data_IF_846568317071
#
_entry.id   IF_846568317071
#
_cell.length_a   1.000
_cell.length_b   1.000
_cell.length_c   1.000
_cell.angle_alpha   90.00
_cell.angle_beta   90.00
_cell.angle_gamma   90.00
#
_symmetry.space_group_name_H-M   'P 1'
#
loop_
_entity.id
_entity.type
_entity.pdbx_description
1 polymer ?
#
# COMPACT_ATOMS: atom_id res chain seq x y z
N UNK A 1 -6.95 8.01 -7.01
CA UNK A 1 -6.56 6.92 -6.20
C UNK A 1 -5.36 6.28 -6.69
N UNK A 2 -4.57 6.17 -8.30
CA UNK A 2 -3.60 5.74 -8.29
C UNK A 2 -2.36 7.03 -7.43
N UNK A 3 -2.79 7.78 -7.45
CA UNK A 3 -2.04 9.06 -6.89
C UNK A 3 -1.99 8.53 -4.94
N UNK A 4 -2.88 7.92 -4.45
CA UNK A 4 -3.08 7.20 -3.18
C UNK A 4 -2.14 6.11 -2.91
N UNK A 5 -1.83 4.87 -3.76
CA UNK A 5 -1.40 4.47 -4.03
C UNK A 5 -0.03 4.17 -4.07
N UNK A 6 0.74 5.54 -4.90
CA UNK A 6 1.88 5.85 -5.16
C UNK A 6 2.51 6.50 -3.49
N UNK A 7 1.72 7.08 -3.08
CA UNK A 7 2.30 7.94 -2.11
C UNK A 7 2.96 6.96 -0.58
N UNK A 8 1.53 6.53 -0.72
CA UNK A 8 1.47 5.32 0.57
C UNK A 8 2.56 4.19 0.50
N UNK A 9 3.07 3.43 -1.04
CA UNK A 9 4.31 3.18 -0.92
C UNK A 9 5.14 3.73 -0.47
N UNK A 10 5.43 5.02 -0.74
CA UNK A 10 6.59 6.03 -0.66
C UNK A 10 7.25 5.70 1.06
N UNK A 11 5.70 6.28 1.49
CA UNK A 11 5.55 6.27 2.78
C UNK A 11 6.55 4.82 3.94
N UNK A 12 5.98 4.03 3.71
CA UNK A 12 6.51 2.57 4.21
C UNK A 12 7.78 2.16 3.60
N UNK A 13 8.13 2.66 2.50
CA UNK A 13 9.60 2.26 2.18
C UNK A 13 10.78 3.71 2.50
N UNK A 14 9.91 4.38 2.81
CA UNK A 14 11.00 5.50 3.55
C UNK A 14 11.34 5.58 5.40
N UNK A 15 10.58 5.25 5.24
CA UNK A 15 10.09 4.39 7.06
C UNK A 15 11.22 3.40 7.12
N UNK A 16 11.03 2.18 6.12
CA UNK A 16 11.91 1.05 6.23
C UNK A 16 13.49 1.29 6.17
N UNK A 17 13.59 2.31 4.93
CA UNK A 17 14.73 2.95 4.77
C UNK A 17 15.45 3.53 6.02
N UNK A 18 14.72 4.65 6.25
CA UNK A 18 15.08 5.41 7.41
C UNK A 18 15.76 4.17 8.97
N UNK A 19 14.82 3.25 8.80
CA UNK A 19 14.92 2.24 10.17
C UNK A 19 16.26 1.56 9.97
N UNK A 20 16.60 1.18 8.62
CA UNK A 20 17.40 0.61 8.02
C UNK A 20 19.12 0.96 7.89
N UNK A 21 18.90 2.66 8.33
CA UNK A 21 20.23 3.12 7.65
C UNK A 21 20.47 3.78 9.22
N UNK A 22 19.82 4.35 9.79
CA UNK A 22 20.42 4.97 10.93
C UNK A 22 20.06 4.48 12.15
N UNK A 23 19.22 3.44 12.17
CA UNK A 23 19.29 2.37 13.78
C UNK A 23 20.63 1.47 13.12
N UNK A 24 21.65 1.81 14.13
CA UNK A 24 22.60 0.80 14.28
C UNK A 24 22.28 -0.60 14.79
N UNK A 25 22.59 -1.40 14.45
CA UNK A 25 21.97 -2.72 14.52
C UNK A 25 23.81 -3.32 15.02
N UNK A 26 24.25 -3.73 16.23
CA UNK A 26 24.79 -4.79 16.81
C UNK A 26 24.78 -6.04 17.41
N UNK A 27 23.55 -5.91 18.10
CA UNK A 27 23.08 -7.39 18.76
C UNK A 27 22.29 -7.96 17.48
N UNK A 28 21.88 -9.51 17.57
CA UNK A 28 21.33 -10.61 16.97
C UNK A 28 19.75 -10.26 17.55
N UNK A 29 19.83 -9.44 18.44
CA UNK A 29 18.08 -8.74 19.60
C UNK A 29 17.97 -7.65 18.82
N UNK A 30 18.76 -6.63 18.33
CA UNK A 30 18.63 -5.51 17.96
C UNK A 30 18.07 -5.93 16.00
N UNK A 31 18.60 -6.60 15.66
CA UNK A 31 18.36 -7.01 14.67
C UNK A 31 16.74 -7.33 14.21
N UNK A 32 16.62 -9.10 15.19
CA UNK A 32 15.26 -8.87 15.32
C UNK A 32 13.99 -7.93 15.97
N UNK A 33 14.41 -7.05 17.06
CA UNK A 33 13.79 -6.13 16.89
C UNK A 33 13.05 -4.85 15.83
N UNK A 34 14.61 -4.83 15.08
CA UNK A 34 14.42 -4.21 13.75
C UNK A 34 13.07 -4.66 12.72
N UNK A 35 13.80 -5.92 12.45
CA UNK A 35 12.74 -6.51 11.89
C UNK A 35 11.23 -6.76 12.26
N UNK A 36 10.98 -6.98 13.54
CA UNK A 36 9.80 -6.56 14.07
C UNK A 36 9.28 -5.50 13.58
N UNK A 37 9.43 -4.43 13.86
CA UNK A 37 8.77 -2.73 13.69
C UNK A 37 8.98 -2.61 11.89
N UNK A 38 9.65 -3.14 11.08
CA UNK A 38 9.41 -3.13 9.59
C UNK A 38 8.14 -4.27 9.25
N UNK A 39 8.09 -5.47 10.19
CA UNK A 39 6.62 -5.72 9.80
C UNK A 39 5.27 -5.74 10.19
N UNK A 40 5.48 -4.77 11.43
CA UNK A 40 4.42 -4.01 11.84
C UNK A 40 4.54 -2.76 10.84
N UNK A 41 4.98 -1.99 9.53
CA UNK A 41 4.59 -1.74 8.99
C UNK A 41 3.37 -2.19 7.85
N UNK A 42 3.92 -3.05 7.85
CA UNK A 42 2.93 -4.17 6.66
C UNK A 42 1.98 -4.56 7.37
N UNK A 43 1.78 -4.83 8.88
CA UNK A 43 0.81 -5.22 9.55
C UNK A 43 0.04 -4.19 10.01
N UNK A 44 0.46 -2.67 9.96
CA UNK A 44 -0.89 -1.48 9.68
C UNK A 44 -1.33 -1.41 8.39
N UNK A 45 -0.40 -1.88 7.37
CA UNK A 45 -1.70 -1.50 6.06
C UNK A 45 -2.87 -2.54 6.12
N UNK A 46 -2.05 -4.14 6.73
CA UNK A 46 -3.02 -4.93 6.61
C UNK A 46 -4.34 -4.65 7.86
N UNK A 47 -3.60 -4.01 8.45
CA UNK A 47 -4.99 -3.48 10.02
C UNK A 47 -5.64 -2.56 9.27
N UNK A 48 -5.24 -1.72 8.80
CA UNK A 48 -6.47 -0.69 8.18
C UNK A 48 -7.63 -1.15 6.80
N UNK A 49 -6.76 -2.56 6.13
CA UNK A 49 -7.59 -2.88 5.05
C UNK A 49 -8.81 -3.73 6.07
N UNK A 50 -8.83 -4.26 6.92
CA UNK A 50 -9.74 -5.39 7.94
C UNK A 50 -10.18 -3.85 8.72
N UNK A 51 -9.89 -2.83 9.37
CA UNK A 51 -10.46 -2.11 9.69
C UNK A 51 -11.77 -1.45 8.61
N UNK A 52 -10.83 -0.97 7.56
CA UNK A 52 -11.82 -0.19 6.59
C UNK A 52 -13.26 -1.51 6.32
N UNK A 53 -13.12 -2.53 6.15
CA UNK A 53 -14.33 -4.04 6.30
C UNK A 53 -14.50 -4.32 7.12
N UNK A 54 -14.44 -4.02 8.18
CA UNK A 54 -14.87 -3.81 10.18
C UNK A 54 -14.50 -6.09 9.97
N UNK A 55 -13.79 -6.18 9.63
CA UNK A 55 -12.83 -7.37 9.59
C UNK A 55 -12.06 -7.18 11.00
N UNK A 56 -11.79 -8.45 11.54
CA UNK A 56 -11.21 -8.24 12.54
C UNK A 56 -9.53 -9.80 12.34
N UNK A 57 -9.82 -10.61 11.32
CA UNK A 57 -9.04 -11.62 11.35
C UNK A 57 -7.60 -11.29 10.41
N UNK A 58 -6.73 -10.99 11.19
CA UNK A 58 -5.13 -10.57 10.55
C UNK A 58 -4.80 -11.86 10.42
N UNK A 59 -4.99 -13.03 11.21
CA UNK A 59 -4.23 -14.25 11.05
C UNK A 59 -4.27 -15.02 9.83
N UNK A 60 -4.94 -14.51 8.48
CA UNK A 60 -5.41 -15.05 7.06
C UNK A 60 -4.34 -14.21 6.28
N UNK A 61 -4.01 -12.70 6.73
CA UNK A 61 -3.19 -11.74 5.82
C UNK A 61 -1.66 -12.31 6.36
N UNK A 62 -1.26 -12.32 7.93
CA UNK A 62 -0.38 -12.63 8.00
C UNK A 62 0.22 -14.22 7.80
N UNK A 63 -0.65 -15.33 7.46
CA UNK A 63 -0.26 -16.27 6.77
C UNK A 63 -0.12 -16.54 5.67
N UNK A 64 -0.72 -15.84 4.85
CA UNK A 64 -0.83 -15.66 3.38
C UNK A 64 0.63 -14.75 2.85
N UNK A 65 1.20 -13.89 3.77
CA UNK A 65 1.70 -12.99 3.30
C UNK A 65 3.12 -13.98 3.89
N UNK A 66 2.99 -14.44 4.97
CA UNK A 66 4.25 -15.20 6.01
C UNK A 66 5.45 -14.11 6.58
N UNK A 67 4.20 -13.43 7.62
CA UNK A 67 5.10 -12.09 8.16
C UNK A 67 5.41 -12.96 9.63
N UNK A 68 7.16 -12.49 9.88
CA UNK A 68 6.66 -13.65 11.25
C UNK A 68 7.00 -12.15 12.33
N UNK A 69 5.74 -12.60 12.69
CA UNK A 69 5.44 -12.05 14.25
C UNK A 69 5.51 -12.89 15.84
N UNK A 70 5.49 -12.46 16.43
CA UNK A 70 5.41 -13.48 17.84
C UNK A 70 3.91 -13.72 17.28
N UNK A 71 3.54 -14.59 17.92
CA UNK A 71 1.38 -15.03 18.59
C UNK A 71 1.35 -13.92 19.30
N UNK A 72 1.54 -13.48 20.80
CA UNK A 72 1.56 -12.33 21.51
C UNK A 72 1.59 -11.41 20.80
N UNK A 73 1.78 -11.54 19.74
CA UNK A 73 1.43 -9.36 19.11
C UNK A 73 0.61 -9.42 18.11
N UNK A 74 0.65 -10.72 17.41
CA UNK A 74 -1.21 -10.82 16.38
C UNK A 74 -2.34 -11.05 17.34
N UNK A 75 -2.27 -11.45 18.17
CA UNK A 75 -2.94 -11.13 19.40
C UNK A 75 -3.38 -10.13 19.87
N UNK A 76 -2.66 -9.44 20.19
CA UNK A 76 -2.51 -8.00 20.81
C UNK A 76 -3.06 -7.12 19.62
N UNK A 77 -2.48 -7.33 18.11
CA UNK A 77 -3.23 -6.54 17.28
C UNK A 77 -4.78 -6.99 16.97
N UNK A 78 -5.48 -8.03 17.42
CA UNK A 78 -6.52 -8.28 17.14
C UNK A 78 -7.74 -8.14 18.11
N UNK A 79 -7.31 -7.99 19.29
CA UNK A 79 -7.93 -7.64 20.75
C UNK A 79 -7.71 -6.18 20.85
N UNK A 80 -7.02 -5.35 20.24
CA UNK A 80 -7.15 -3.80 20.28
C UNK A 80 -8.88 -3.83 19.56
N UNK A 81 -8.60 -2.75 20.50
CA UNK A 81 -10.11 -1.89 19.87
C UNK A 81 -9.74 -1.14 18.03
N UNK A 82 -8.85 -0.79 18.20
CA UNK A 82 -8.10 -0.01 17.01
C UNK A 82 -6.81 -0.66 16.27
N UNK A 83 -6.99 -1.59 15.66
CA UNK A 83 -5.91 -2.62 15.01
C UNK A 83 -4.97 -1.62 14.97
N UNK A 84 -5.46 -0.58 13.87
CA UNK A 84 -4.39 0.18 13.33
C UNK A 84 -3.74 1.24 14.21
N UNK A 85 -4.29 1.70 14.94
CA UNK A 85 -3.53 2.60 15.93
C UNK A 85 -2.69 1.64 16.83
N UNK A 86 -2.98 0.80 17.04
CA UNK A 86 -2.21 0.19 17.84
C UNK A 86 -0.99 -0.29 17.18
N UNK A 87 -0.92 -0.82 15.41
CA UNK A 87 0.47 -0.97 14.88
C UNK A 87 1.33 0.70 15.23
N UNK A 88 0.22 1.45 15.10
CA UNK A 88 1.50 2.32 14.81
C UNK A 88 1.77 2.81 16.62
N UNK A 89 1.44 2.47 17.64
CA UNK A 89 1.71 3.05 18.69
C UNK A 89 2.73 1.98 18.99
N UNK A 90 2.82 0.82 18.77
CA UNK A 90 3.92 -0.25 18.42
C UNK A 90 5.29 0.31 18.08
N UNK A 91 4.86 1.24 16.49
CA UNK A 91 6.01 1.70 15.73
C UNK A 91 6.66 3.21 16.63
N UNK A 92 5.62 3.86 17.18
CA UNK A 92 6.28 4.88 18.12
C UNK A 92 6.81 4.64 19.29
N UNK A 93 5.98 3.67 19.71
CA UNK A 93 7.44 3.30 21.11
C UNK A 93 8.08 2.16 21.08
N UNK A 94 8.90 1.78 19.39
CA UNK A 94 10.04 1.16 19.11
C UNK A 94 10.81 2.23 18.82
N UNK A 95 10.42 3.25 18.13
CA UNK A 95 11.33 4.71 17.68
C UNK A 95 12.00 5.65 19.36
N UNK A 96 10.99 5.36 19.80
CA UNK A 96 11.14 5.92 21.40
C UNK A 96 12.01 5.45 21.73
N UNK A 97 12.47 4.04 22.23
CA UNK A 97 12.96 2.99 22.76
C UNK A 97 14.56 3.30 22.21
N UNK A 98 14.81 3.39 20.96
CA UNK A 98 16.12 4.04 19.99
C UNK A 98 16.79 5.05 20.58
N UNK A 99 15.87 5.89 21.26
CA UNK A 99 16.04 7.60 21.20
C UNK A 99 16.83 7.29 22.76
N UNK A 100 15.86 6.42 23.77
CA UNK A 100 16.78 6.37 24.74
C UNK A 100 17.99 5.89 24.51
N UNK A 101 18.00 4.42 23.81
CA UNK A 101 19.13 3.46 23.61
C UNK A 101 20.29 4.44 23.27
N UNK A 102 20.29 5.69 22.70
CA UNK A 102 21.19 6.56 21.94
C UNK A 102 21.55 6.21 20.58
N UNK A 103 20.90 6.10 20.12
CA UNK A 103 20.89 5.14 18.37
C UNK A 103 20.00 6.10 17.74
N UNK A 104 19.29 6.83 18.06
CA UNK A 104 18.75 7.66 17.31
C UNK A 104 18.82 9.81 18.29
N UNK A 105 18.82 10.26 17.38
CA UNK A 105 18.77 11.56 18.00
C UNK A 105 17.17 12.20 18.12
N UNK A 106 16.94 13.02 18.94
CA UNK A 106 15.69 13.94 18.95
C UNK A 106 15.43 14.19 17.90
N UNK A 107 16.17 14.81 17.30
CA UNK A 107 16.05 15.62 15.94
C UNK A 107 15.28 14.76 14.74
N UNK A 108 15.91 13.11 14.53
CA UNK A 108 15.87 12.54 13.76
C UNK A 108 14.69 12.07 14.17
N UNK A 109 14.47 12.06 15.56
CA UNK A 109 13.15 11.15 16.08
C UNK A 109 12.03 11.84 15.47
N UNK A 110 12.02 13.39 15.64
CA UNK A 110 11.03 14.32 15.20
C UNK A 110 10.78 13.98 13.77
N UNK A 111 12.08 14.43 13.13
CA UNK A 111 11.91 14.33 11.60
C UNK A 111 11.12 12.64 10.79
N UNK A 112 11.10 11.60 11.76
CA UNK A 112 10.51 10.66 10.98
C UNK A 112 9.15 10.28 11.59
N UNK A 113 8.93 11.02 12.78
CA UNK A 113 7.48 11.31 13.47
C UNK A 113 6.78 12.06 12.26
N UNK A 114 7.24 13.20 11.94
CA UNK A 114 6.48 14.04 11.13
C UNK A 114 6.30 13.59 9.69
N UNK A 115 7.45 12.65 9.34
CA UNK A 115 7.04 12.61 7.55
C UNK A 115 6.36 10.80 7.47
N UNK A 116 6.67 10.26 8.60
CA UNK A 116 6.39 9.14 8.23
C UNK A 116 5.05 8.62 9.11
N UNK A 117 5.26 9.10 10.79
CA UNK A 117 4.07 8.27 11.71
C UNK A 117 2.51 9.19 11.04
N UNK A 118 2.94 10.61 11.56
CA UNK A 118 1.96 11.32 11.09
C UNK A 118 1.62 11.09 9.73
N UNK A 119 1.70 10.93 8.56
CA UNK A 119 1.19 11.39 7.22
C UNK A 119 0.57 9.47 7.22
N UNK A 120 1.26 7.89 8.23
CA UNK A 120 0.13 6.98 7.87
C UNK A 120 -1.26 7.26 8.78
N UNK A 121 -1.07 8.53 9.68
CA UNK A 121 -2.02 8.75 10.61
C UNK A 121 -3.14 9.20 9.60
N UNK A 122 -2.57 10.59 9.11
CA UNK A 122 -3.80 11.50 7.90
C UNK A 122 -3.93 9.97 6.58
N UNK A 123 -3.31 9.04 6.42
CA UNK A 123 -4.03 8.48 5.52
C UNK A 123 -4.99 7.67 6.21
N UNK A 124 -4.68 6.89 7.05
CA UNK A 124 -5.53 6.51 8.30
C UNK A 124 -6.96 7.35 7.83
N UNK A 125 -6.71 8.06 8.65
CA UNK A 125 -7.88 9.45 8.64
C UNK A 125 -8.66 9.72 7.95
N UNK A 126 -8.14 9.73 6.63
CA UNK A 126 -8.55 10.14 5.69
C UNK A 126 -9.11 8.62 4.62
N UNK A 127 -9.11 7.55 5.31
CA UNK A 127 -9.55 6.17 4.83
C UNK A 127 -10.87 6.08 5.31
N UNK A 128 -10.87 6.39 6.98
CA UNK A 128 -12.01 6.53 7.89
C UNK A 128 -13.11 7.28 7.34
N UNK A 129 -12.63 8.66 7.02
CA UNK A 129 -13.89 9.79 6.55
C UNK A 129 -14.51 8.86 5.43
N UNK A 130 -13.66 8.61 4.47
CA UNK A 130 -14.14 8.20 3.21
C UNK A 130 -15.26 6.66 3.76
N UNK A 131 -14.72 6.05 4.80
CA UNK A 131 -15.41 4.84 4.89
C UNK A 131 -16.72 5.51 5.81
N UNK A 132 -16.70 5.71 6.64
CA UNK A 132 -17.56 6.61 7.73
C UNK A 132 -18.12 7.89 7.09
N UNK A 133 -18.39 8.29 5.81
CA UNK A 133 -19.47 9.20 5.52
C UNK A 133 -20.26 8.72 4.64
N UNK A 134 -21.11 7.69 4.67
CA UNK A 134 -22.26 7.50 3.79
C UNK A 134 -22.89 8.49 3.86
N UNK A 135 -23.68 8.37 2.14
CA UNK A 135 -24.29 9.40 1.96
C UNK A 135 -25.77 9.07 2.94
N UNK A 136 -26.90 10.01 3.71
CA UNK A 136 -27.42 10.13 3.98
C UNK A 136 -28.65 9.03 3.84
N UNK A 137 -29.07 8.59 4.68
CA UNK A 137 -29.80 6.98 4.04
C UNK A 137 -31.11 7.43 3.57
N UNK A 138 -31.62 8.78 4.28
CA UNK A 138 -33.22 9.72 4.04
C UNK A 138 -32.51 9.88 2.67
N UNK A 139 -31.48 11.11 2.10
CA UNK A 139 -31.26 10.93 0.44
C UNK A 139 -31.61 9.68 -0.07
N UNK A 140 -31.18 8.77 0.08
CA UNK A 140 -31.00 7.31 -0.73
C UNK A 140 -32.29 6.78 -0.95
N UNK A 141 -32.86 6.65 0.20
CA UNK A 141 -34.43 6.43 0.16
C UNK A 141 -35.49 6.99 -0.64
N UNK A 142 -34.79 8.65 -0.91
CA UNK A 142 -36.12 9.48 -1.46
C UNK A 142 -35.62 9.60 -2.90
N UNK A 143 -34.30 9.11 -3.52
CA UNK A 143 -33.66 8.58 -4.68
C UNK A 143 -34.41 7.65 -5.31
N UNK A 144 -34.82 6.71 -4.80
CA UNK A 144 -34.92 5.14 -4.97
C UNK A 144 -36.79 5.64 -5.33
N UNK A 145 -37.18 6.40 -3.81
CA UNK A 145 -38.62 6.39 -4.40
C UNK A 145 -39.12 6.92 -5.92
N UNK A 146 -38.60 8.20 -5.74
CA UNK A 146 -38.62 9.20 -7.25
C UNK A 146 -38.22 8.46 -8.11
N UNK A 147 -37.27 7.72 -8.22
CA UNK A 147 -37.14 6.48 -9.87
C UNK A 147 -37.65 5.60 -9.66
N UNK A 148 -38.39 4.85 -9.18
CA UNK A 148 -39.40 4.22 -9.30
C UNK A 148 -40.57 4.33 -9.89
N UNK A 149 -41.21 5.82 -8.62
CA UNK A 149 -42.18 6.95 -9.58
C UNK A 149 -41.69 7.20 -10.90
N UNK A 150 -40.89 7.57 -11.78
CA UNK A 150 -40.44 7.95 -12.41
C UNK A 150 -40.43 6.16 -13.51
N UNK A 151 -40.18 5.08 -12.78
CA UNK A 151 -40.04 3.81 -14.33
C UNK A 151 -41.84 3.80 -14.13
N UNK A 152 -42.54 4.09 -13.34
CA UNK A 152 -44.28 3.98 -13.60
C UNK A 152 -44.70 4.80 -14.24
N UNK A 153 -44.53 6.40 -14.19
CA UNK A 153 -44.95 7.19 -14.76
C UNK A 153 -44.26 6.99 -16.54
N UNK A 154 -43.04 6.90 -16.44
CA UNK A 154 -42.63 6.60 -18.27
C UNK A 154 -43.57 5.95 -18.43
N UNK A 155 -43.93 5.19 -18.84
CA UNK A 155 -44.74 4.35 -19.75
C UNK A 155 -45.78 4.83 -20.63
N UNK A 156 -46.53 5.21 -19.28
CA UNK A 156 -48.04 6.07 -19.18
C UNK A 156 -47.68 7.95 -20.00
N UNK A 157 -47.06 8.32 -19.95
CA UNK A 157 -46.32 9.23 -20.64
C UNK A 157 -46.62 9.05 -22.09
N UNK A 158 -45.96 8.00 -22.41
CA UNK A 158 -44.98 7.43 -24.19
C UNK A 158 -46.16 7.01 -24.39
N UNK A 159 -47.26 5.81 -24.08
CA UNK A 159 -48.19 5.00 -24.13
C UNK A 159 -49.05 5.84 -25.74
N UNK A 160 -49.84 6.98 -25.11
CA UNK A 160 -50.09 7.76 -26.37
C UNK A 160 -49.52 7.81 -27.70
N UNK A 161 -48.28 8.52 -27.80
CA UNK A 161 -47.46 8.59 -28.82
C UNK A 161 -46.75 7.22 -29.46
N UNK A 162 -46.41 5.82 -29.18
CA UNK A 162 -45.56 5.12 -29.32
C UNK A 162 -46.52 3.94 -29.50
N UNK A 163 -47.71 3.79 -28.93
CA UNK A 163 -48.41 2.97 -28.96
C UNK A 163 -47.55 0.98 -28.38
N UNK A 164 -47.53 0.04 -28.99
CA UNK A 164 -46.16 -0.98 -29.44
C UNK A 164 -45.71 -0.77 -28.87
N UNK A 165 -44.31 -0.08 -29.32
CA UNK A 165 -43.35 0.24 -29.12
C UNK A 165 -42.96 1.18 -27.91
N UNK A 166 -44.08 1.45 -27.08
CA UNK A 166 -43.85 1.53 -25.70
C UNK A 166 -43.10 0.76 -24.87
N UNK A 167 -43.39 -0.76 -24.56
CA UNK A 167 -42.80 -1.28 -24.26
C UNK A 167 -41.54 -1.51 -24.37
N UNK A 168 -40.89 -1.62 -25.59
CA UNK A 168 -39.10 -1.59 -25.89
C UNK A 168 -38.82 -0.63 -25.66
N UNK A 169 -39.31 0.99 -25.75
CA UNK A 169 -38.87 2.24 -25.50
C UNK A 169 -39.03 2.14 -23.52
N UNK A 170 -39.96 1.65 -23.08
CA UNK A 170 -39.68 1.57 -21.80
C UNK A 170 -38.76 0.40 -21.17
N UNK A 171 -38.42 -0.31 -21.34
CA UNK A 171 -37.42 -2.04 -21.29
C UNK A 171 -36.10 -0.92 -21.50
N UNK A 172 -35.89 -0.23 -22.49
CA UNK A 172 -34.31 0.51 -22.79
C UNK A 172 -33.99 1.47 -21.93
N UNK A 173 -35.12 2.26 -21.81
CA UNK A 173 -35.17 3.69 -20.65
C UNK A 173 -34.55 3.08 -19.03
N UNK A 174 -35.88 1.73 -18.82
CA UNK A 174 -35.84 1.49 -17.31
C UNK A 174 -34.08 0.76 -17.43
N UNK A 175 -33.54 0.00 -18.35
CA UNK A 175 -32.53 -0.54 -18.44
C UNK A 175 -31.21 0.93 -18.09
N UNK A 176 -31.50 1.89 -18.90
CA UNK A 176 -30.23 2.72 -18.91
C UNK A 176 -30.30 3.28 -16.97
N UNK A 177 -31.55 3.52 -16.40
CA UNK A 177 -31.45 4.39 -15.60
C UNK A 177 -31.28 3.42 -14.11
N UNK A 178 -31.80 2.06 -14.55
CA UNK A 178 -31.24 1.25 -13.14
C UNK A 178 -30.01 0.73 -12.91
N UNK A 179 -29.43 0.39 -14.27
CA UNK A 179 -27.86 0.46 -14.63
C UNK A 179 -27.47 1.37 -14.06
N UNK A 180 -27.65 2.46 -14.06
CA UNK A 180 -26.84 3.90 -13.41
C UNK A 180 -27.31 3.67 -11.87
N UNK A 181 -28.68 3.34 -11.24
CA UNK A 181 -28.59 3.44 -10.16
C UNK A 181 -27.37 2.24 -9.19
N UNK A 182 -27.60 1.28 -9.96
CA UNK A 182 -26.96 -0.03 -9.20
C UNK A 182 -25.21 0.00 -9.34
N UNK A 183 -24.72 0.89 -10.57
CA UNK A 183 -23.81 1.85 -10.81
C UNK A 183 -23.13 2.51 -9.79
N UNK A 184 -23.98 3.21 -9.16
CA UNK A 184 -23.61 4.39 -8.02
C UNK A 184 -23.40 3.95 -6.93
N UNK A 185 -24.24 2.73 -6.27
CA UNK A 185 -24.16 1.95 -5.26
C UNK A 185 -22.90 1.39 -5.47
N UNK A 186 -22.18 0.93 -6.39
CA UNK A 186 -20.85 0.27 -6.35
C UNK A 186 -19.89 0.89 -5.82
N UNK A 187 -19.60 2.49 -6.52
CA UNK A 187 -19.16 3.32 -6.23
C UNK A 187 -18.71 3.94 -4.90
N UNK A 188 -20.08 3.95 -4.54
CA UNK A 188 -20.07 4.13 -3.02
C UNK A 188 -19.21 3.79 -2.02
N UNK A 189 -19.08 2.98 -2.02
CA UNK A 189 -18.49 1.73 -0.94
C UNK A 189 -16.77 1.20 -1.74
N UNK A 190 -15.60 2.34 -2.11
CA UNK A 190 -14.78 1.44 -2.52
C UNK A 190 -13.70 0.74 -1.88
N UNK A 191 -13.91 0.49 -0.87
CA UNK A 191 -13.04 -0.67 0.08
C UNK A 191 -14.00 -2.13 0.26
N UNK A 192 -14.58 -2.24 -0.23
CA UNK A 192 -15.74 -3.43 -0.16
C UNK A 192 -15.06 -4.84 -1.24
N UNK A 193 -15.72 -5.73 -1.64
CA UNK A 193 -15.03 -7.12 -2.26
C UNK A 193 -15.60 -6.71 -3.31
N UNK A 194 -16.66 -5.93 -4.17
CA UNK A 194 -16.89 -5.63 -5.16
C UNK A 194 -16.49 -6.17 -6.52
N UNK A 195 -16.33 -5.83 -7.54
CA UNK A 195 -15.65 -6.63 -8.33
C UNK A 195 -14.76 -4.87 -9.02
N UNK A 196 -15.22 -4.02 -8.83
CA UNK A 196 -15.15 -2.73 -9.29
C UNK A 196 -14.33 -1.80 -8.08
N UNK A 197 -14.47 -2.48 -6.90
CA UNK A 197 -13.95 -2.08 -5.52
C UNK A 197 -12.04 -1.98 -5.54
N UNK A 198 -11.41 -0.97 -4.75
CA UNK A 198 -10.13 -1.07 -4.55
C UNK A 198 -9.54 -2.70 -3.80
N UNK A 199 -8.59 -2.73 -4.85
CA UNK A 199 -7.63 -4.32 -4.71
C UNK A 199 -6.58 -4.19 -2.99
N UNK A 200 -7.48 -4.09 -2.46
CA UNK A 200 -6.64 -4.02 -0.63
C UNK A 200 -5.57 -5.15 -0.51
N UNK A 201 -5.90 -6.11 -0.76
CA UNK A 201 -4.96 -7.37 -1.19
C UNK A 201 -3.61 -7.18 -1.79
N UNK A 202 -3.84 -6.42 -2.95
CA UNK A 202 -2.91 -6.15 -3.88
C UNK A 202 -1.97 -5.06 -2.99
N UNK A 203 -2.58 -4.30 -2.96
CA UNK A 203 -1.97 -3.07 -2.38
C UNK A 203 -1.51 -3.45 -1.24
N UNK A 204 -1.45 -4.32 0.14
CA UNK A 204 -0.88 -4.80 1.13
C UNK A 204 0.18 -6.20 1.14
N UNK A 205 -0.19 -6.75 -0.47
CA UNK A 205 1.00 -7.84 -0.72
C UNK A 205 2.18 -7.06 -1.53
N UNK A 206 2.08 -5.75 -2.34
CA UNK A 206 2.97 -4.76 -2.69
C UNK A 206 3.93 -3.99 -1.65
N UNK A 207 3.42 -3.54 -0.49
CA UNK A 207 3.99 -3.20 0.61
C UNK A 207 4.65 -3.82 1.30
N UNK A 208 4.62 -5.05 1.31
CA UNK A 208 4.87 -6.21 2.48
C UNK A 208 6.40 -6.53 1.44
N UNK A 209 6.28 -6.59 0.20
CA UNK A 209 7.51 -7.30 -0.57
C UNK A 209 8.39 -5.91 -0.57
N UNK A 210 7.92 -4.90 -0.85
CA UNK A 210 8.62 -3.55 -1.09
C UNK A 210 9.27 -3.78 0.65
N UNK A 211 8.59 -3.31 1.45
CA UNK A 211 9.59 -3.51 2.78
C UNK A 211 10.58 -4.65 2.78
N UNK A 212 10.58 -5.63 2.57
CA UNK A 212 10.96 -6.80 2.71
C UNK A 212 12.23 -6.93 1.96
N UNK A 213 12.28 -6.43 0.29
CA UNK A 213 12.98 -6.31 -0.37
C UNK A 213 13.99 -5.21 0.14
N UNK A 214 13.57 -4.46 1.29
CA UNK A 214 15.00 -3.13 1.58
C UNK A 214 15.56 -3.91 2.64
N UNK A 215 14.64 -4.63 3.83
CA UNK A 215 15.31 -5.31 5.00
C UNK A 215 16.38 -5.81 4.60
N UNK A 216 16.11 -7.01 3.59
CA UNK A 216 16.92 -7.85 2.96
C UNK A 216 18.17 -7.28 1.93
N UNK A 217 17.80 -6.48 1.54
CA UNK A 217 19.30 -5.41 0.93
C UNK A 217 20.02 -4.99 2.04
N UNK A 218 19.65 -4.72 3.08
CA UNK A 218 20.24 -3.92 4.18
C UNK A 218 20.80 -5.34 5.25
N UNK A 219 20.07 -6.70 5.27
CA UNK A 219 20.60 -7.71 5.87
C UNK A 219 21.35 -8.59 5.10
N UNK A 220 21.77 -8.25 3.51
CA UNK A 220 22.71 -9.29 3.16
C UNK A 220 24.06 -8.57 2.93
N UNK A 221 24.44 -7.34 3.37
CA UNK A 221 25.44 -6.36 3.15
C UNK A 221 25.85 -6.29 1.88
N UNK A 222 24.77 -6.12 0.87
CA UNK A 222 24.88 -5.82 -0.57
C UNK A 222 25.55 -4.32 -0.49
N UNK A 223 25.15 -3.06 0.61
CA UNK A 223 25.43 -1.73 0.71
C UNK A 223 27.26 -1.76 0.51
N UNK A 224 27.75 -2.97 1.29
CA UNK A 224 29.10 -3.12 1.84
C UNK A 224 30.24 -3.15 -0.13
N UNK A 225 29.07 -3.99 -0.92
CA UNK A 225 29.74 -3.70 -2.02
C UNK A 225 29.28 -2.40 -3.06
N UNK A 226 28.25 -2.01 -3.23
CA UNK A 226 27.89 -0.32 -3.43
C UNK A 226 28.69 0.41 -3.38
N UNK A 227 29.21 0.76 -2.44
CA UNK A 227 29.90 2.12 -1.80
C UNK A 227 31.73 1.42 -1.55
N UNK A 228 31.62 -0.19 -1.92
CA UNK A 228 33.47 0.03 -1.93
C UNK A 228 34.55 0.79 -2.91
N UNK A 229 34.82 1.72 -2.84
CA UNK A 229 35.16 2.67 -4.29
C UNK A 229 36.41 1.94 -4.87
N UNK A 230 37.13 1.35 -3.71
CA UNK A 230 38.48 0.45 -4.17
C UNK A 230 38.27 -0.44 -5.01
N UNK A 231 36.61 -1.11 -4.83
CA UNK A 231 36.07 -2.24 -5.88
C UNK A 231 35.54 -1.84 -7.29
N UNK A 232 35.09 -0.62 -6.59
CA UNK A 232 34.48 0.02 -8.30
C UNK A 232 35.85 0.85 -9.41
N UNK A 233 36.51 1.51 -8.66
CA UNK A 233 37.91 1.41 -9.64
C UNK A 233 38.20 0.20 -9.66
N UNK A 234 38.80 -0.74 -9.02
CA UNK A 234 39.03 -2.05 -9.81
C UNK A 234 38.48 -2.72 -10.97
N UNK A 235 37.00 -2.52 -10.73
CA UNK A 235 36.43 -2.93 -11.86
C UNK A 235 35.72 -2.35 -13.08
N UNK A 236 36.30 -0.71 -12.82
CA UNK A 236 36.44 0.24 -13.58
C UNK A 236 38.15 0.12 -14.84
N UNK A 237 39.17 -0.40 -13.93
CA UNK A 237 40.70 -0.58 -14.16
C UNK A 237 40.14 -1.94 -14.93
N UNK A 238 39.82 -3.25 -14.47
CA UNK A 238 39.90 -4.37 -15.35
C UNK A 238 39.08 -4.26 -16.46
N UNK A 239 38.06 -3.34 -16.88
CA UNK A 239 36.90 -3.26 -17.37
C UNK A 239 38.01 -2.57 -18.74
N UNK A 240 38.50 -1.31 -18.43
CA UNK A 240 39.59 -0.97 -19.55
C UNK A 240 40.88 -1.22 -19.90
N UNK A 241 41.32 -2.27 -18.81
CA UNK A 241 42.24 -3.15 -19.38
C UNK A 241 41.93 -3.92 -20.54
N UNK A 242 40.68 -4.82 -20.19
CA UNK A 242 39.89 -5.98 -21.27
C UNK A 242 39.38 -4.91 -22.41
N UNK A 243 39.18 -3.88 -22.75
CA UNK A 243 38.70 -3.01 -23.66
C UNK A 243 39.75 -2.37 -24.45
N UNK A 244 40.86 -2.38 -23.59
CA UNK A 244 42.37 -1.86 -24.51
C UNK A 244 42.98 -3.30 -24.87
N UNK A 245 42.67 -4.18 -24.55
CA UNK A 245 43.30 -5.92 -24.91
C UNK A 245 42.52 -5.70 -26.12
N UNK A 246 41.32 -5.92 -26.00
CA UNK A 246 39.95 -6.04 -27.40
C UNK A 246 40.37 -4.97 -28.44
N UNK A 247 41.11 -3.68 -28.10
CA UNK A 247 41.21 -2.76 -29.14
C UNK A 247 42.50 -3.19 -29.93
N UNK A 248 43.70 -3.44 -29.31
CA UNK A 248 45.20 -3.77 -29.49
C UNK A 248 44.48 -4.92 -30.57
N UNK A 249 44.20 -6.34 -30.32
CA UNK A 249 43.79 -7.54 -31.11
C UNK A 249 43.12 -6.86 -32.10
N UNK A 250 42.01 -6.07 -32.11
CA UNK A 250 41.47 -5.62 -33.67
C UNK A 250 42.38 -5.16 -34.30
N UNK A 251 43.73 -4.74 -34.20
CA UNK A 251 44.90 -3.83 -34.85
C UNK A 251 45.39 -4.98 -35.21
N UNK A 252 45.87 -5.93 -34.48
CA UNK A 252 46.34 -7.22 -34.99
C UNK A 252 46.00 -7.55 -36.28
N UNK A 253 44.84 -8.20 -36.21
CA UNK A 253 43.78 -8.48 -37.24
C UNK A 253 43.69 -7.75 -38.59
N UNK A 254 43.64 -5.94 -38.32
CA UNK A 254 43.71 -5.87 -39.68
C UNK A 254 45.05 -5.51 -40.15
N UNK A 255 46.20 -5.72 -39.80
CA UNK A 255 47.45 -5.95 -40.13
C UNK A 255 47.78 -7.21 -41.07
N UNK A 256 47.30 -7.98 -40.37
CA UNK A 256 47.80 -8.97 -40.67
C UNK A 256 46.86 -9.57 -41.93
N UNK A 257 45.96 -8.88 -42.57
CA UNK A 257 44.80 -8.83 -43.89
C UNK A 257 45.07 -8.40 -44.95
N UNK A 258 45.97 -6.98 -44.49
CA UNK A 258 46.70 -6.34 -45.72
C UNK A 258 47.97 -7.11 -46.46
#
# INVERSE_FOLDING_TARGET
LTHFSCSDNAVSRDFTRFVCTHIRVETQADFDDRRRAVNFVTCFAAATKLHLRKERDINRDIQKLRIQLCPQDIANIQHADHMPIFCQDVLSFYLNDQVKHGRLSEHQLSDINQICVAVMSDVMGSCERIANTPIPLSYVLQLRFFLILWLILYPLHIVAYYGWWTILLTCLMSFAVLGIESMSSEIENPFGYDRNDLDLDKMVSGFYVDTQAILKRVESKQSEYLFNRKQVLRMSKVRMEKNFLASAALQDEEVISA
#
